data_IF_882582306236
#
_entry.id   IF_882582306236
#
_cell.length_a   1.000
_cell.length_b   1.000
_cell.length_c   1.000
_cell.angle_alpha   90.00
_cell.angle_beta   90.00
_cell.angle_gamma   90.00
#
_symmetry.space_group_name_H-M   'P 1'
#
loop_
_entity.id
_entity.type
_entity.pdbx_description
1 polymer ?
#
# COMPACT_ATOMS: atom_id res chain seq x y z
N UNK A 1 5.60 4.13 39.11
CA UNK A 1 4.83 5.52 39.25
C UNK A 1 3.98 4.55 37.35
N UNK A 2 2.51 4.59 37.15
CA UNK A 2 1.80 4.08 36.12
C UNK A 2 1.32 4.82 35.15
N UNK A 3 1.88 5.09 34.37
CA UNK A 3 2.09 5.94 33.50
C UNK A 3 0.66 5.68 33.13
N UNK A 4 -0.48 6.79 32.91
CA UNK A 4 -1.67 6.36 32.04
C UNK A 4 -1.36 6.90 30.24
N UNK A 5 -1.30 5.58 29.62
CA UNK A 5 -1.17 6.43 27.99
C UNK A 5 -2.54 6.49 27.24
N UNK A 6 -2.31 7.82 26.43
CA UNK A 6 -3.53 8.09 26.08
C UNK A 6 -3.61 7.95 24.55
N UNK A 7 -4.52 6.28 24.13
CA UNK A 7 -4.74 5.83 22.77
C UNK A 7 -5.32 6.64 22.10
N UNK A 8 -4.79 7.06 20.76
CA UNK A 8 -5.71 7.95 19.83
C UNK A 8 -6.18 6.75 18.82
N UNK A 9 -7.47 6.15 18.39
CA UNK A 9 -7.48 5.53 17.54
C UNK A 9 -8.02 5.77 15.93
N UNK A 10 -8.20 4.76 15.49
CA UNK A 10 -8.34 5.60 13.84
C UNK A 10 -9.15 3.79 13.06
N UNK A 11 -9.64 4.37 12.10
CA UNK A 11 -10.18 3.23 11.30
C UNK A 11 -11.94 3.27 10.78
N UNK A 12 -12.61 2.31 10.38
CA UNK A 12 -13.87 2.45 10.23
C UNK A 12 -14.91 2.17 11.02
N UNK A 13 -14.51 1.82 12.59
CA UNK A 13 -14.93 1.64 13.63
C UNK A 13 -15.46 2.89 13.91
N UNK A 14 -17.37 2.63 14.60
CA UNK A 14 -17.98 3.72 14.89
C UNK A 14 -17.16 4.82 16.02
N UNK A 15 -16.48 4.02 16.99
CA UNK A 15 -16.00 4.61 18.18
C UNK A 15 -14.37 5.18 17.81
N UNK A 16 -14.07 4.87 16.88
CA UNK A 16 -12.56 5.58 16.72
C UNK A 16 -12.45 7.17 16.51
N UNK A 17 -11.23 7.45 17.58
CA UNK A 17 -11.15 8.85 17.07
C UNK A 17 -11.25 9.35 16.07
N UNK A 18 -10.34 9.13 15.07
CA UNK A 18 -10.65 9.10 13.73
C UNK A 18 -11.02 8.03 12.91
N UNK A 19 -12.33 8.46 12.52
CA UNK A 19 -13.44 7.35 11.74
C UNK A 19 -13.38 7.99 10.22
N UNK A 20 -13.35 6.84 9.49
CA UNK A 20 -13.49 6.84 7.81
C UNK A 20 -14.96 6.76 7.79
N UNK A 21 -15.94 7.90 7.57
CA UNK A 21 -17.18 7.45 6.91
C UNK A 21 -17.56 7.57 5.76
N UNK A 22 -16.35 7.72 4.69
CA UNK A 22 -17.08 7.65 3.45
C UNK A 22 -15.26 7.53 2.16
N UNK A 23 -15.59 6.71 1.51
CA UNK A 23 -14.36 7.03 0.34
C UNK A 23 -14.81 6.82 -0.80
N UNK A 24 -14.62 7.77 -1.40
CA UNK A 24 -15.07 8.26 -3.32
C UNK A 24 -13.81 8.31 -4.19
N UNK A 25 -13.39 7.61 -4.85
CA UNK A 25 -12.89 7.35 -5.97
C UNK A 25 -13.28 8.24 -7.22
N UNK A 26 -11.81 8.79 -7.68
CA UNK A 26 -12.23 9.30 -9.27
C UNK A 26 -10.88 9.57 -9.70
N UNK A 27 -11.13 9.05 -10.66
CA UNK A 27 -9.87 8.26 -11.29
C UNK A 27 -8.74 7.73 -10.54
N UNK A 28 -6.90 9.62 -11.00
CA UNK A 28 -6.48 8.79 -10.21
C UNK A 28 -6.05 9.11 -8.58
N UNK A 29 -7.41 9.87 -7.92
CA UNK A 29 -7.48 10.00 -6.46
C UNK A 29 -8.27 9.60 -6.01
N UNK A 30 -8.46 9.78 -4.53
CA UNK A 30 -9.68 9.35 -3.78
C UNK A 30 -9.97 10.55 -2.71
N UNK A 31 -11.22 10.61 -2.47
CA UNK A 31 -11.86 11.76 -1.92
C UNK A 31 -12.27 11.16 -0.67
N UNK A 32 -11.32 11.15 0.52
CA UNK A 32 -11.78 10.56 2.01
C UNK A 32 -12.62 11.95 2.96
N UNK A 33 -13.64 11.19 3.49
CA UNK A 33 -14.91 11.93 4.39
C UNK A 33 -14.31 11.18 5.68
N UNK A 34 -13.44 12.02 6.89
CA UNK A 34 -13.32 11.75 8.28
C UNK A 34 -14.21 12.52 9.09
N UNK A 35 -14.37 11.52 10.16
CA UNK A 35 -15.04 12.16 10.84
C UNK A 35 -14.11 12.44 12.47
N UNK A 36 -13.38 13.47 12.50
CA UNK A 36 -12.49 13.53 14.01
C UNK A 36 -13.11 14.84 15.03
N UNK A 37 -13.69 14.57 16.25
CA UNK A 37 -14.28 15.52 17.21
C UNK A 37 -15.32 16.12 17.17
N UNK A 38 -16.39 14.84 16.44
CA UNK A 38 -17.75 15.17 16.03
C UNK A 38 -17.68 16.33 14.39
N UNK A 39 -16.55 16.92 13.80
CA UNK A 39 -16.34 17.32 12.65
C UNK A 39 -15.89 16.67 11.73
N UNK A 40 -16.67 16.40 10.23
CA UNK A 40 -16.30 16.09 8.94
C UNK A 40 -15.44 16.88 8.21
N UNK A 41 -14.16 15.93 8.14
CA UNK A 41 -13.10 16.72 7.18
C UNK A 41 -13.21 15.75 5.89
N UNK A 42 -13.09 16.34 4.98
CA UNK A 42 -12.57 16.49 3.62
C UNK A 42 -11.57 16.02 3.05
N UNK A 43 -10.80 14.87 2.57
CA UNK A 43 -9.38 15.17 1.70
C UNK A 43 -8.85 14.52 0.74
N UNK A 44 -8.42 15.00 0.14
CA UNK A 44 -7.86 14.56 -1.65
C UNK A 44 -6.59 13.99 -1.39
N UNK A 45 -6.27 12.43 -1.66
CA UNK A 45 -5.16 11.92 -1.35
C UNK A 45 -5.25 10.82 -3.17
N UNK A 46 -3.78 10.99 -3.15
CA UNK A 46 -3.73 10.17 -4.93
C UNK A 46 -2.65 8.96 -4.24
N UNK A 47 -3.25 7.75 -4.46
CA UNK A 47 -2.56 6.52 -4.55
C UNK A 47 -1.82 6.14 -3.42
N UNK A 48 -2.12 6.98 -2.69
CA UNK A 48 -1.75 6.59 -0.64
C UNK A 48 -2.44 5.72 0.26
N UNK A 49 -1.78 4.55 0.37
CA UNK A 49 -2.44 4.00 1.78
C UNK A 49 -3.46 4.95 2.91
N UNK A 50 -4.85 4.51 2.63
CA UNK A 50 -5.60 5.09 3.64
C UNK A 50 -5.56 4.80 5.24
N UNK A 51 -4.65 4.18 5.55
CA UNK A 51 -4.19 4.08 6.70
C UNK A 51 -3.24 4.77 7.49
N UNK A 52 -2.33 4.67 6.53
CA UNK A 52 -1.05 5.69 6.68
C UNK A 52 -1.71 7.55 6.85
N UNK A 53 -2.49 7.59 6.00
CA UNK A 53 -3.11 8.83 5.81
C UNK A 53 -3.73 9.26 7.79
N UNK A 54 -4.41 8.23 7.82
CA UNK A 54 -4.78 8.49 9.32
C UNK A 54 -4.43 8.08 10.58
N UNK A 55 -3.64 7.84 10.43
CA UNK A 55 -1.67 7.37 11.28
C UNK A 55 -1.36 8.59 11.41
N UNK A 56 -1.16 9.48 10.61
CA UNK A 56 -0.32 11.18 10.39
C UNK A 56 -1.67 12.43 10.88
N UNK A 57 -2.86 11.75 10.32
CA UNK A 57 -4.11 12.74 11.16
C UNK A 57 -3.83 12.33 12.73
N UNK A 58 -3.97 11.10 13.02
CA UNK A 58 -3.72 10.94 14.43
C UNK A 58 -2.57 11.65 15.23
N UNK A 59 -1.62 11.56 14.24
CA UNK A 59 -0.29 12.59 15.36
C UNK A 59 -0.55 13.80 15.02
N UNK A 60 -1.15 14.37 13.92
CA UNK A 60 -1.40 16.08 14.08
C UNK A 60 -1.91 16.11 14.81
N UNK A 61 -3.44 15.35 15.48
CA UNK A 61 -4.52 16.10 16.11
C UNK A 61 -3.40 15.98 17.20
N UNK A 62 -2.85 15.07 17.79
CA UNK A 62 -2.37 14.69 19.04
C UNK A 62 -1.14 15.70 19.44
N UNK A 63 -0.60 16.74 18.32
CA UNK A 63 0.82 18.07 18.46
C UNK A 63 -0.84 19.02 18.19
N UNK A 64 -2.21 19.01 18.20
CA UNK A 64 -2.88 20.29 18.12
C UNK A 64 -2.47 21.02 16.67
N UNK A 65 -1.98 20.23 16.12
CA UNK A 65 -1.42 20.91 14.12
C UNK A 65 -2.88 20.91 13.44
N UNK A 66 -3.69 21.75 13.12
CA UNK A 66 -4.59 21.99 12.04
C UNK A 66 -4.76 20.91 10.80
N UNK A 67 -5.24 20.50 10.47
CA UNK A 67 -5.40 19.26 9.30
C UNK A 67 -5.56 19.76 8.47
N UNK A 68 -6.17 21.41 8.39
CA UNK A 68 -6.43 22.03 7.08
C UNK A 68 -5.12 22.54 6.52
N UNK A 69 -4.35 23.01 7.21
CA UNK A 69 -3.16 23.35 6.83
C UNK A 69 -2.04 22.32 6.03
N UNK A 70 -2.63 21.17 6.39
CA UNK A 70 -2.12 20.12 5.46
C UNK A 70 -2.96 19.18 4.17
N UNK A 71 -3.96 19.79 3.97
CA UNK A 71 -4.31 19.01 2.66
C UNK A 71 -3.97 19.54 1.83
N UNK A 72 -3.26 20.66 1.25
CA UNK A 72 -2.49 20.85 0.08
C UNK A 72 -1.49 19.99 -0.26
N UNK A 73 -1.03 19.50 0.93
CA UNK A 73 0.19 18.87 0.88
C UNK A 73 -0.12 17.06 0.72
N UNK A 74 -1.28 17.15 0.95
CA UNK A 74 -1.40 15.26 1.09
C UNK A 74 -2.02 15.33 -0.42
N UNK A 75 -2.42 16.33 -1.02
CA UNK A 75 -3.01 16.05 -2.47
C UNK A 75 -2.22 15.92 -3.19
N UNK A 76 -0.92 16.47 -3.15
CA UNK A 76 0.05 16.87 -4.28
C UNK A 76 1.08 15.90 -3.69
N UNK A 77 1.23 14.57 -2.64
CA UNK A 77 2.24 13.95 -1.69
C UNK A 77 2.55 12.62 -3.22
N UNK A 78 3.24 12.69 -3.09
CA UNK A 78 3.92 11.42 -4.08
C UNK A 78 4.56 10.40 -3.36
N UNK A 79 4.53 8.78 -3.47
CA UNK A 79 4.27 7.69 -3.13
C UNK A 79 5.92 8.07 -3.08
N UNK A 80 7.12 7.77 -1.83
CA UNK A 80 8.31 7.61 -1.85
C UNK A 80 8.99 6.58 -2.39
N UNK A 81 10.04 6.55 -3.05
CA UNK A 81 10.71 5.32 -3.42
C UNK A 81 10.77 3.98 -2.91
N UNK A 82 10.13 3.22 -3.68
CA UNK A 82 10.20 1.56 -3.36
C UNK A 82 9.22 1.47 -2.25
N UNK A 83 8.08 2.60 -2.51
CA UNK A 83 6.71 2.51 -1.84
C UNK A 83 5.93 2.65 -2.75
N UNK A 84 5.74 1.91 -3.71
CA UNK A 84 4.54 2.33 -4.86
C UNK A 84 4.73 3.46 -5.97
N UNK A 85 6.33 3.94 -5.75
CA UNK A 85 6.29 4.86 -6.56
C UNK A 85 6.03 4.51 -8.28
N UNK A 86 5.12 5.55 -9.51
CA UNK A 86 5.48 4.70 -10.46
C UNK A 86 6.31 5.12 -11.51
N UNK A 87 6.70 4.72 -12.70
CA UNK A 87 7.76 5.14 -13.31
C UNK A 87 6.87 4.99 -14.61
N UNK A 88 7.28 5.72 -15.74
CA UNK A 88 6.95 5.60 -17.08
C UNK A 88 8.10 5.73 -17.74
N UNK A 89 8.70 4.31 -18.24
CA UNK A 89 10.11 3.95 -18.93
C UNK A 89 9.93 4.06 -19.94
N UNK A 90 10.81 3.96 -20.93
CA UNK A 90 10.89 4.14 -22.99
C UNK A 90 12.27 3.53 -22.94
N UNK A 91 12.37 2.54 -23.06
CA UNK A 91 13.62 1.45 -23.51
C UNK A 91 13.51 1.09 -25.06
N UNK A 92 14.19 0.58 -25.59
CA UNK A 92 14.26 -0.19 -26.78
C UNK A 92 13.36 -0.19 -28.05
N UNK A 93 12.38 1.58 -27.78
CA UNK A 93 11.34 2.13 -28.24
C UNK A 93 10.01 1.36 -27.71
N UNK A 94 10.09 0.80 -26.86
CA UNK A 94 9.06 0.23 -26.25
C UNK A 94 9.03 0.84 -24.95
N UNK A 95 7.32 1.01 -24.51
CA UNK A 95 7.05 1.89 -23.13
C UNK A 95 6.72 1.15 -22.12
N UNK A 96 6.86 1.09 -21.04
CA UNK A 96 6.34 0.06 -19.88
C UNK A 96 6.18 1.23 -18.93
N UNK A 97 5.44 0.70 -17.94
CA UNK A 97 5.29 1.40 -16.24
C UNK A 97 5.87 0.09 -15.58
N UNK A 98 6.74 0.86 -14.55
CA UNK A 98 7.35 0.03 -13.65
C UNK A 98 6.34 0.54 -12.35
N UNK A 99 5.93 -0.35 -11.15
CA UNK A 99 5.76 0.42 -9.48
C UNK A 99 6.70 -0.21 -9.12
N UNK A 100 7.31 0.54 -8.19
CA UNK A 100 8.28 0.00 -7.15
C UNK A 100 8.09 -0.20 -5.82
N UNK A 101 7.89 -1.30 -5.48
CA UNK A 101 7.55 -1.21 -3.84
C UNK A 101 8.89 -2.24 -3.41
N UNK A 102 10.35 -1.49 -3.74
CA UNK A 102 11.17 -2.38 -3.30
C UNK A 102 11.99 -2.41 -2.34
N UNK A 103 11.42 -1.26 -1.06
CA UNK A 103 12.23 -0.87 -0.45
C UNK A 103 12.02 -1.90 0.82
N UNK A 104 11.52 -2.25 1.00
CA UNK A 104 10.99 -3.55 2.27
C UNK A 104 9.96 -4.17 1.78
N UNK A 105 10.11 -5.87 2.12
CA UNK A 105 9.05 -6.78 1.53
C UNK A 105 8.58 -7.05 3.15
N UNK A 106 7.37 -7.71 3.32
CA UNK A 106 6.78 -8.53 4.27
C UNK A 106 5.74 -9.11 3.95
N UNK A 107 5.06 -10.40 4.24
CA UNK A 107 4.21 -11.03 3.64
C UNK A 107 2.71 -10.26 3.16
N UNK A 108 2.36 -9.44 4.19
CA UNK A 108 1.20 -8.94 4.39
C UNK A 108 1.99 -7.49 2.92
N UNK A 109 2.19 -7.15 2.91
CA UNK A 109 2.47 -5.64 1.97
C UNK A 109 3.23 -6.12 0.53
N UNK A 110 3.89 -7.34 0.66
CA UNK A 110 4.11 -8.40 -0.70
C UNK A 110 2.53 -8.47 -1.24
N UNK A 111 1.59 -9.29 -0.64
CA UNK A 111 0.46 -9.46 -1.11
C UNK A 111 -0.49 -8.31 -1.10
N UNK A 112 -0.56 -7.48 -0.76
CA UNK A 112 -1.75 -5.96 -1.13
C UNK A 112 -0.50 -5.61 -2.58
N UNK A 113 0.79 -5.65 -2.79
CA UNK A 113 1.48 -4.94 -3.41
C UNK A 113 0.51 -6.10 -5.13
N UNK A 114 0.75 -7.34 -5.65
CA UNK A 114 -0.08 -8.12 -6.39
C UNK A 114 -1.36 -8.15 -6.27
N UNK A 115 -1.65 -7.66 -5.30
CA UNK A 115 -3.26 -7.37 -5.86
C UNK A 115 -3.64 -6.07 -6.28
N UNK A 116 -3.14 -5.38 -5.99
CA UNK A 116 -3.12 -3.52 -6.56
C UNK A 116 -2.79 -4.59 -7.84
N UNK A 117 -1.42 -4.95 -8.52
CA UNK A 117 -1.43 -5.37 -9.92
C UNK A 117 -2.42 -5.77 -10.29
N UNK A 118 -3.35 -6.41 -9.81
CA UNK A 118 -4.03 -7.69 -10.34
C UNK A 118 -5.22 -6.56 -10.89
N UNK A 119 -5.33 -5.62 -10.03
CA UNK A 119 -6.81 -4.76 -10.43
C UNK A 119 -6.22 -3.83 -11.29
N UNK A 120 -5.35 -3.55 -11.92
CA UNK A 120 -5.04 -2.97 -13.17
C UNK A 120 -5.60 -3.38 -14.12
N UNK A 121 -6.80 -2.80 -14.94
CA UNK A 121 -6.92 -3.88 -16.27
C UNK A 121 -6.21 -3.81 -17.21
N UNK A 122 -6.07 -5.09 -17.30
CA UNK A 122 -5.01 -5.71 -18.77
C UNK A 122 -5.98 -5.23 -19.91
N UNK A 123 -5.89 -4.28 -20.70
CA UNK A 123 -6.09 -3.99 -22.04
C UNK A 123 -5.38 -4.75 -23.06
N UNK A 124 -4.37 -3.72 -23.32
CA UNK A 124 -2.84 -4.15 -24.23
C UNK A 124 -1.56 -4.47 -23.62
N UNK A 125 -1.30 -4.57 -22.49
CA UNK A 125 0.03 -5.34 -22.23
C UNK A 125 0.11 -6.31 -21.31
N UNK A 126 1.36 -6.77 -20.72
CA UNK A 126 1.51 -8.09 -20.20
C UNK A 126 1.51 -7.05 -18.72
N UNK A 127 1.40 -8.22 -17.57
CA UNK A 127 1.79 -7.81 -16.34
C UNK A 127 2.75 -8.80 -15.65
N UNK A 128 4.19 -8.10 -15.26
CA UNK A 128 5.19 -8.79 -14.85
C UNK A 128 5.72 -8.41 -13.65
N UNK A 129 5.61 -9.86 -12.68
CA UNK A 129 6.22 -9.46 -11.39
C UNK A 129 7.89 -10.16 -11.22
N UNK A 130 8.16 -8.76 -10.49
CA UNK A 130 9.49 -9.46 -10.32
C UNK A 130 9.68 -9.25 -8.49
N UNK A 131 9.80 -10.26 -8.03
CA UNK A 131 10.04 -10.59 -6.49
C UNK A 131 11.21 -11.01 -6.18
N UNK A 132 11.38 -10.09 -5.06
CA UNK A 132 12.64 -10.12 -4.44
C UNK A 132 12.37 -11.40 -2.97
N UNK A 133 13.52 -11.99 -2.20
CA UNK A 133 12.97 -12.18 -0.90
C UNK A 133 12.87 -11.62 0.16
N UNK A 134 11.78 -11.68 0.65
CA UNK A 134 11.17 -11.22 2.15
C UNK A 134 11.79 -11.69 3.56
N UNK A 135 12.82 -10.62 3.91
CA UNK A 135 13.96 -10.74 5.05
C UNK A 135 12.97 -10.78 6.05
N UNK A 136 13.68 -10.86 7.56
CA UNK A 136 13.68 -10.44 8.68
C UNK A 136 12.37 -11.15 9.11
N UNK A 137 11.68 -12.47 8.32
CA UNK A 137 11.13 -13.66 8.97
C UNK A 137 11.21 -14.86 10.03
N UNK A 138 12.21 -14.67 10.34
CA UNK A 138 12.75 -15.61 11.51
C UNK A 138 12.35 -17.18 10.65
N UNK A 139 11.75 -18.57 11.58
CA UNK A 139 11.77 -19.91 11.22
C UNK A 139 10.71 -20.19 10.32
N UNK A 140 9.45 -18.79 10.24
CA UNK A 140 8.28 -19.10 9.05
C UNK A 140 8.77 -18.50 8.28
N UNK A 141 10.34 -18.38 7.33
CA UNK A 141 10.18 -17.50 6.06
C UNK A 141 9.82 -18.58 5.30
N UNK A 142 10.29 -19.69 4.84
CA UNK A 142 9.92 -20.66 3.33
C UNK A 142 8.53 -20.96 3.40
N UNK A 143 7.40 -20.60 4.96
CA UNK A 143 6.09 -20.86 4.49
C UNK A 143 5.43 -19.64 4.22
N UNK A 144 6.25 -18.32 4.54
CA UNK A 144 5.57 -17.48 4.23
C UNK A 144 5.67 -16.95 2.74
N UNK A 145 7.09 -17.49 1.95
CA UNK A 145 7.07 -17.15 0.53
C UNK A 145 6.47 -18.18 -0.08
N UNK A 146 6.35 -19.44 0.45
CA UNK A 146 5.03 -20.82 -0.06
C UNK A 146 3.96 -19.84 -0.66
N UNK A 147 3.63 -19.09 0.59
CA UNK A 147 2.22 -18.50 0.44
C UNK A 147 1.70 -17.57 -0.36
N UNK A 148 2.58 -16.87 -1.18
CA UNK A 148 2.56 -15.98 -1.86
C UNK A 148 1.92 -16.85 -3.40
N UNK A 149 2.55 -18.25 -3.48
CA UNK A 149 1.81 -18.26 -4.72
C UNK A 149 0.21 -18.65 -4.51
N UNK A 150 -0.09 -18.84 -3.69
CA UNK A 150 -1.49 -18.85 -3.92
C UNK A 150 -2.06 -17.13 -4.51
N UNK A 151 -1.71 -16.37 -4.37
CA UNK A 151 -2.38 -14.90 -4.50
C UNK A 151 -1.54 -15.16 -5.84
N UNK A 152 -0.32 -15.60 -6.15
CA UNK A 152 0.19 -15.20 -7.66
C UNK A 152 -0.68 -15.91 -8.67
N UNK A 153 -0.91 -17.79 -8.17
CA UNK A 153 -1.50 -18.31 -9.04
C UNK A 153 -3.14 -17.70 -9.17
N UNK A 154 -3.43 -16.93 -8.39
CA UNK A 154 -5.54 -16.27 -8.52
C UNK A 154 -5.37 -15.00 -9.14
N UNK A 155 -4.06 -15.09 -9.83
CA UNK A 155 -4.36 -13.15 -10.31
C UNK A 155 -3.67 -13.83 -11.81
N UNK A 156 -3.84 -12.21 -12.65
CA UNK A 156 -4.00 -12.55 -13.79
C UNK A 156 -2.47 -11.26 -14.60
N UNK A 157 -1.10 -12.43 -13.64
CA UNK A 157 -0.20 -11.60 -13.73
C UNK A 157 0.64 -12.94 -15.09
N UNK A 158 1.08 -11.99 -16.29
CA UNK A 158 1.73 -12.90 -17.08
C UNK A 158 3.26 -14.08 -16.99
N UNK A 159 3.78 -13.24 -16.36
CA UNK A 159 5.20 -13.98 -16.04
C UNK A 159 5.61 -13.27 -14.68
N UNK A 160 6.55 -14.23 -13.58
CA UNK A 160 6.86 -14.18 -12.74
C UNK A 160 8.70 -13.85 -12.73
N UNK A 161 9.09 -13.07 -12.13
CA UNK A 161 10.56 -13.39 -11.80
C UNK A 161 11.01 -13.38 -10.46
N UNK A 162 11.70 -14.21 -9.92
CA UNK A 162 12.30 -14.48 -8.70
C UNK A 162 14.24 -13.93 -8.92
N UNK A 163 14.26 -13.53 -7.92
CA UNK A 163 16.02 -13.17 -7.45
C UNK A 163 15.81 -13.42 -5.50
N UNK A 164 16.45 -14.64 -5.57
CA UNK A 164 16.76 -15.06 -3.83
C UNK A 164 17.27 -16.23 -3.75
N UNK A 165 17.23 -16.61 -2.37
CA UNK A 165 17.51 -17.99 -2.10
C UNK A 165 15.99 -18.52 -1.60
N UNK A 166 15.34 -17.51 -1.34
CA UNK A 166 13.90 -18.58 -0.15
C UNK A 166 12.72 -17.88 -1.40
N UNK A 167 13.05 -16.91 -2.26
CA UNK A 167 11.83 -17.01 -3.68
C UNK A 167 11.68 -18.07 -4.33
N UNK A 168 12.43 -19.26 -4.04
CA UNK A 168 12.34 -20.24 -4.78
C UNK A 168 11.41 -21.18 -4.51
N UNK A 169 10.99 -21.32 -2.86
CA UNK A 169 9.53 -22.04 -2.44
C UNK A 169 8.45 -21.47 -2.89
N UNK A 170 8.57 -19.81 -3.31
CA UNK A 170 7.39 -19.32 -3.83
C UNK A 170 7.23 -20.07 -5.39
N UNK A 171 8.23 -20.13 -5.86
CA UNK A 171 8.66 -20.57 -7.52
C UNK A 171 8.30 -21.75 -7.51
N UNK A 172 8.46 -22.79 -6.57
CA UNK A 172 8.14 -24.47 -6.69
C UNK A 172 6.43 -24.35 -7.23
N UNK A 173 5.83 -23.76 -6.62
CA UNK A 173 4.03 -23.91 -5.95
C UNK A 173 3.74 -23.15 -7.33
N UNK A 174 4.21 -22.13 -8.38
CA UNK A 174 3.95 -21.70 -9.25
C UNK A 174 3.41 -22.55 -10.74
N UNK A 175 1.98 -21.95 -10.92
CA UNK A 175 0.75 -23.07 -12.23
C UNK A 175 1.95 -22.73 -13.52
#
# INVERSE_FOLDING_TARGET
KSYKLKITTFGYHKKSDIQIKKIIKKGNYSKIFINTNNRIIDLKIRDLNIYNVLASIAVLKVLKIDINKIKAKLKNFESPEGRGKKYSIIRYKKKFNLIDESYNANPLSVKNAIHKLNLIKKEKFKKYLILGDMLELGSKSNKYHEQLSKVINNSDIDKVFIKGKKTIFTYKQLN
#
